data_IF_983207679335
#
_entry.id   IF_983207679335
#
_cell.length_a   1.000
_cell.length_b   1.000
_cell.length_c   1.000
_cell.angle_alpha   90.00
_cell.angle_beta   90.00
_cell.angle_gamma   90.00
#
_symmetry.space_group_name_H-M   'P 1'
#
loop_
_entity.id
_entity.type
_entity.pdbx_description
1 polymer ?
#
# COMPACT_ATOMS: atom_id res chain seq x y z
N UNK A 1 -5.23 115.27 -16.01
CA UNK A 1 -4.01 115.28 -15.36
C UNK A 1 -4.05 113.58 -13.90
N UNK A 2 -3.37 113.32 -13.28
CA UNK A 2 -3.54 112.29 -12.94
C UNK A 2 -3.78 111.44 -11.89
N UNK A 3 -5.17 110.35 -11.50
CA UNK A 3 -5.42 109.17 -10.60
C UNK A 3 -4.92 107.86 -10.33
N UNK A 4 -3.59 107.62 -10.06
CA UNK A 4 -3.73 106.46 -9.40
C UNK A 4 -4.92 105.99 -8.36
N UNK A 5 -5.94 104.86 -8.63
CA UNK A 5 -6.59 104.18 -7.35
C UNK A 5 -6.26 102.95 -7.42
N UNK A 6 -5.29 102.26 -6.22
CA UNK A 6 -4.91 100.80 -5.70
C UNK A 6 -6.24 100.42 -5.62
N UNK A 7 -6.21 99.10 -6.81
CA UNK A 7 -7.07 97.65 -6.18
C UNK A 7 -6.62 96.73 -5.12
N UNK A 8 -7.55 96.27 -4.30
CA UNK A 8 -7.30 95.26 -3.42
C UNK A 8 -8.46 94.35 -4.08
N UNK A 9 -8.36 93.38 -4.52
CA UNK A 9 -9.60 92.12 -5.17
C UNK A 9 -9.95 91.57 -4.09
N UNK A 10 -11.56 91.70 -4.02
CA UNK A 10 -12.44 90.57 -3.46
C UNK A 10 -13.23 90.33 -4.85
N UNK A 11 -12.98 88.79 -4.78
CA UNK A 11 -14.28 88.27 -6.04
C UNK A 11 -15.28 87.51 -5.29
N UNK A 12 -16.02 87.49 -5.82
CA UNK A 12 -17.69 86.90 -5.88
C UNK A 12 -17.52 85.63 -5.80
N UNK A 13 -18.16 84.83 -4.58
CA UNK A 13 -18.47 83.18 -4.82
C UNK A 13 -19.71 83.23 -5.76
N UNK A 14 -19.04 82.34 -7.03
CA UNK A 14 -20.10 81.96 -7.73
C UNK A 14 -20.77 80.83 -7.92
N UNK A 15 -22.08 80.65 -7.09
CA UNK A 15 -22.77 79.67 -6.97
C UNK A 15 -23.22 78.84 -8.70
N UNK A 16 -22.53 77.43 -8.59
CA UNK A 16 -22.93 76.57 -9.57
C UNK A 16 -23.57 75.44 -9.34
N UNK A 17 -25.01 75.33 -9.26
CA UNK A 17 -25.48 73.84 -9.07
C UNK A 17 -25.14 72.90 -9.69
N UNK A 18 -24.43 72.19 -9.30
CA UNK A 18 -24.42 70.42 -10.19
C UNK A 18 -25.04 69.79 -10.11
N UNK A 19 -26.02 69.28 -10.90
CA UNK A 19 -26.74 68.41 -10.47
C UNK A 19 -26.08 67.15 -10.59
N UNK A 20 -25.82 66.28 -9.47
CA UNK A 20 -25.55 65.03 -9.05
C UNK A 20 -26.93 64.17 -9.45
N UNK A 21 -26.27 63.94 -11.04
CA UNK A 21 -27.33 62.52 -11.35
C UNK A 21 -26.90 60.80 -10.39
N UNK A 22 -27.55 60.58 -9.56
CA UNK A 22 -27.37 59.25 -9.04
C UNK A 22 -27.26 58.33 -10.17
N UNK A 23 -26.08 57.93 -10.96
CA UNK A 23 -25.68 56.70 -11.79
C UNK A 23 -24.69 55.58 -10.90
N UNK A 24 -25.78 54.97 -9.90
CA UNK A 24 -25.31 53.90 -9.38
C UNK A 24 -25.26 53.00 -10.69
N UNK A 25 -24.21 52.58 -10.81
CA UNK A 25 -23.60 51.38 -12.04
C UNK A 25 -24.08 50.16 -10.55
N UNK A 26 -25.40 49.06 -11.98
CA UNK A 26 -25.53 47.69 -11.39
C UNK A 26 -24.46 47.12 -10.55
N UNK A 27 -24.01 46.89 -9.53
CA UNK A 27 -22.81 46.01 -9.23
C UNK A 27 -22.98 44.24 -9.90
N UNK A 28 -21.82 43.93 -10.29
CA UNK A 28 -22.16 42.74 -10.61
C UNK A 28 -23.32 41.72 -10.19
N UNK A 29 -23.89 41.18 -11.14
CA UNK A 29 -24.51 40.25 -10.62
C UNK A 29 -24.29 39.14 -9.85
N UNK A 30 -24.51 38.53 -8.82
CA UNK A 30 -24.37 37.61 -7.94
C UNK A 30 -23.91 36.30 -9.31
N UNK A 31 -23.08 35.71 -9.09
CA UNK A 31 -22.96 34.20 -9.94
C UNK A 31 -24.22 33.39 -9.61
N UNK A 32 -25.08 32.57 -10.64
CA UNK A 32 -26.02 31.70 -10.20
C UNK A 32 -25.12 31.04 -9.22
N UNK A 33 -25.81 30.48 -8.35
CA UNK A 33 -25.17 29.42 -7.47
C UNK A 33 -25.08 28.01 -8.35
N UNK A 34 -24.58 27.08 -8.53
CA UNK A 34 -24.71 26.19 -8.74
C UNK A 34 -25.67 25.07 -8.22
N UNK A 35 -26.42 24.57 -9.16
CA UNK A 35 -27.67 24.09 -8.96
C UNK A 35 -27.26 22.84 -8.35
N UNK A 36 -27.07 22.03 -7.74
CA UNK A 36 -26.85 20.63 -7.59
C UNK A 36 -27.58 19.83 -8.06
N UNK A 37 -27.68 19.14 -9.14
CA UNK A 37 -28.37 18.73 -9.68
C UNK A 37 -28.64 17.28 -9.20
N UNK A 38 -29.84 16.92 -8.41
CA UNK A 38 -29.73 15.39 -7.75
C UNK A 38 -29.29 14.12 -8.22
N UNK A 39 -27.64 13.86 -7.94
CA UNK A 39 -27.44 12.78 -8.75
C UNK A 39 -27.85 11.37 -7.45
N UNK A 40 -27.25 10.32 -7.88
CA UNK A 40 -27.02 8.95 -7.46
C UNK A 40 -26.17 9.06 -6.19
N UNK A 41 -26.38 9.06 -4.81
CA UNK A 41 -25.74 8.44 -4.35
C UNK A 41 -24.61 7.29 -4.51
N UNK A 42 -23.19 7.72 -4.07
CA UNK A 42 -22.10 6.77 -4.15
C UNK A 42 -22.34 5.08 -3.44
N UNK A 43 -22.00 4.40 -4.30
CA UNK A 43 -22.08 3.13 -2.94
C UNK A 43 -21.35 3.12 -1.82
N UNK A 44 -21.01 2.11 -0.85
CA UNK A 44 -20.26 2.33 0.08
C UNK A 44 -19.56 0.71 0.33
N UNK A 45 -18.51 0.41 0.35
CA UNK A 45 -17.89 -1.20 0.33
C UNK A 45 -17.58 -1.29 1.73
N UNK A 46 -18.75 -2.14 2.49
CA UNK A 46 -18.57 -2.23 4.04
C UNK A 46 -17.87 -3.37 4.01
N UNK A 47 -17.50 -4.57 3.17
CA UNK A 47 -16.66 -5.34 4.45
C UNK A 47 -16.60 -6.12 2.87
N UNK A 48 -15.23 -6.74 3.14
CA UNK A 48 -14.61 -7.42 1.69
C UNK A 48 -14.22 -8.82 2.34
N UNK A 49 -14.36 -9.68 1.57
CA UNK A 49 -14.03 -11.31 2.29
C UNK A 49 -13.11 -12.06 1.46
N UNK A 50 -12.00 -12.80 1.96
CA UNK A 50 -11.46 -13.97 0.23
C UNK A 50 -11.79 -15.05 0.98
N UNK A 51 -12.01 -15.85 0.17
CA UNK A 51 -12.00 -17.74 0.00
C UNK A 51 -13.96 -17.66 0.31
N UNK A 52 -14.47 -16.73 1.15
CA UNK A 52 -15.35 -17.47 1.80
C UNK A 52 -16.59 -15.96 2.28
N UNK A 53 -17.84 -16.33 1.63
CA UNK A 53 -18.41 -14.82 1.52
C UNK A 53 -18.79 -14.24 3.69
N UNK A 54 -18.63 -14.92 4.46
CA UNK A 54 -19.10 -15.82 5.56
C UNK A 54 -18.22 -15.48 6.35
N UNK A 55 -17.47 -16.34 6.72
CA UNK A 55 -16.54 -16.92 7.37
C UNK A 55 -14.68 -16.95 6.55
N UNK A 56 -14.64 -16.11 5.76
CA UNK A 56 -13.59 -15.38 4.57
C UNK A 56 -12.68 -14.65 5.63
N UNK A 57 -11.27 -13.93 5.28
CA UNK A 57 -10.46 -13.59 6.03
C UNK A 57 -10.95 -12.25 5.27
N UNK A 58 -11.27 -11.17 6.00
CA UNK A 58 -11.22 -9.53 5.93
C UNK A 58 -10.38 -9.15 5.26
N UNK A 59 -10.29 -8.51 4.46
CA UNK A 59 -9.45 -7.47 3.37
C UNK A 59 -10.39 -5.82 3.75
N UNK A 60 -8.42 -5.37 3.94
CA UNK A 60 -8.78 -3.82 3.40
C UNK A 60 -8.08 -3.45 2.54
N UNK A 61 -8.37 -2.26 1.68
CA UNK A 61 -8.38 -1.40 0.23
C UNK A 61 -6.50 -1.58 0.53
N UNK A 62 -5.78 -2.78 -0.65
CA UNK A 62 -4.37 -2.62 -0.58
C UNK A 62 -3.86 -4.08 0.02
N UNK A 63 -4.35 -4.62 0.91
CA UNK A 63 -4.21 -6.63 1.06
C UNK A 63 -4.14 -6.83 -0.06
N UNK A 64 -2.92 -8.12 0.24
CA UNK A 64 -2.89 -8.98 -0.83
C UNK A 64 -3.51 -10.55 -0.31
N UNK A 65 -3.59 -10.83 -1.93
CA UNK A 65 -4.27 -12.31 -2.12
C UNK A 65 -4.36 -13.15 -2.71
N UNK A 66 -4.57 -14.76 -2.42
CA UNK A 66 -3.35 -15.36 -3.39
C UNK A 66 -4.13 -15.52 -5.04
N UNK A 67 -3.13 -16.28 -5.38
CA UNK A 67 -4.10 -16.83 -6.73
C UNK A 67 -5.57 -17.59 -6.98
N UNK A 68 -6.18 -17.49 -7.77
CA UNK A 68 -7.51 -18.13 -7.63
C UNK A 68 -8.36 -18.21 -6.77
N UNK A 69 -8.36 -16.96 -5.88
CA UNK A 69 -9.49 -16.18 -4.59
C UNK A 69 -10.31 -16.21 -5.14
N UNK A 70 -11.62 -16.21 -4.45
CA UNK A 70 -12.76 -15.33 -4.75
C UNK A 70 -12.93 -14.36 -3.39
N UNK A 71 -13.34 -13.10 -3.91
CA UNK A 71 -13.07 -11.61 -3.22
C UNK A 71 -14.71 -11.63 -3.14
N UNK A 72 -15.26 -11.44 -1.61
CA UNK A 72 -16.84 -11.35 -2.32
C UNK A 72 -16.75 -9.95 -1.34
N UNK A 73 -17.14 -9.02 -2.17
CA UNK A 73 -18.09 -7.58 -1.67
C UNK A 73 -18.90 -7.41 -1.80
N UNK A 74 -19.13 -6.77 -0.24
CA UNK A 74 -20.70 -6.56 0.51
C UNK A 74 -20.64 -4.98 0.71
N UNK A 75 -21.59 -4.46 0.54
CA UNK A 75 -21.89 -2.90 0.34
C UNK A 75 -23.00 -2.49 0.34
N UNK A 76 -23.73 -0.69 0.73
CA UNK A 76 -24.66 -0.30 0.16
C UNK A 76 -24.77 0.38 -0.68
N UNK A 77 -25.89 0.98 -1.33
CA UNK A 77 -26.33 2.22 -2.44
C UNK A 77 -27.77 2.26 -1.98
N UNK A 78 -28.31 2.94 -2.97
CA UNK A 78 -29.30 3.60 -2.75
C UNK A 78 -30.40 2.44 -3.33
N UNK A 79 -31.63 2.03 -2.39
CA UNK A 79 -32.66 1.20 -3.26
C UNK A 79 -32.62 0.59 -4.70
N UNK A 80 -32.54 -0.36 -5.22
CA UNK A 80 -32.27 -0.81 -6.17
C UNK A 80 -31.66 -0.65 -7.38
N UNK A 81 -30.78 0.26 -7.30
CA UNK A 81 -29.48 1.09 -8.03
C UNK A 81 -28.62 0.00 -8.53
N UNK A 82 -28.80 0.28 -9.93
CA UNK A 82 -27.58 -0.81 -10.77
C UNK A 82 -26.07 -0.33 -9.98
N UNK A 83 -25.17 -1.24 -9.55
CA UNK A 83 -24.26 -1.56 -9.49
C UNK A 83 -23.32 -1.60 -10.71
N UNK A 84 -22.36 -0.41 -10.90
CA UNK A 84 -21.31 -1.11 -11.99
C UNK A 84 -20.03 -1.06 -11.89
N UNK A 85 -19.21 -1.83 -11.57
CA UNK A 85 -17.90 -2.05 -11.00
C UNK A 85 -17.13 -2.45 -12.40
N UNK A 86 -15.67 -1.33 -12.12
CA UNK A 86 -14.59 -0.83 -12.84
C UNK A 86 -13.54 -1.88 -12.48
N UNK A 87 -12.61 -1.57 -14.04
CA UNK A 87 -11.22 -1.79 -13.76
C UNK A 87 -10.40 -1.02 -14.11
N UNK A 88 -9.21 -0.07 -13.51
CA UNK A 88 -8.86 0.63 -14.35
C UNK A 88 -9.99 1.64 -15.75
N UNK A 89 -10.83 2.39 -14.78
CA UNK A 89 -11.20 3.27 -15.65
C UNK A 89 -13.00 1.94 -16.42
N UNK A 90 -12.57 1.30 -16.83
CA UNK A 90 -13.55 0.18 -17.51
C UNK A 90 -14.67 -0.94 -17.14
N UNK A 91 -15.59 -1.21 -17.52
CA UNK A 91 -16.76 -1.83 -16.80
C UNK A 91 -16.09 -2.89 -16.92
N UNK A 92 -16.18 -3.99 -15.89
CA UNK A 92 -16.02 -5.12 -16.09
C UNK A 92 -17.24 -5.56 -15.92
N UNK A 93 -17.75 -5.42 -14.86
CA UNK A 93 -19.33 -5.84 -14.39
C UNK A 93 -20.34 -5.58 -13.77
N UNK A 94 -21.23 -5.99 -13.85
CA UNK A 94 -22.40 -4.98 -13.04
C UNK A 94 -23.55 -6.17 -11.66
N UNK A 95 -23.83 -5.38 -10.81
CA UNK A 95 -25.03 -6.22 -9.90
C UNK A 95 -25.81 -5.48 -9.60
N UNK A 96 -26.84 -5.50 -8.88
CA UNK A 96 -27.94 -4.50 -8.60
C UNK A 96 -28.16 -4.75 -6.85
N UNK A 97 -28.53 -3.74 -6.09
CA UNK A 97 -28.80 -3.37 -4.58
C UNK A 97 -30.10 -4.06 -4.51
N UNK A 98 -30.40 -4.58 -3.23
CA UNK A 98 -31.99 -5.20 -3.17
C UNK A 98 -32.68 -3.96 -2.68
N UNK A 99 -34.12 -4.00 -2.59
CA UNK A 99 -34.82 -3.16 -2.27
C UNK A 99 -34.17 -2.31 -1.02
N UNK A 100 -34.02 -3.10 0.30
CA UNK A 100 -32.83 -2.68 1.24
C UNK A 100 -31.69 -2.31 0.81
N UNK A 101 -31.44 -1.94 -0.10
CA UNK A 101 -29.96 -1.02 -0.56
C UNK A 101 -28.82 -2.06 -0.11
N UNK A 102 -28.88 -2.98 0.19
CA UNK A 102 -27.89 -3.91 0.07
C UNK A 102 -27.05 -4.86 -1.31
N UNK A 103 -26.03 -4.94 -1.22
CA UNK A 103 -25.24 -5.14 -2.14
C UNK A 103 -24.76 -6.37 -2.02
N UNK A 104 -24.11 -7.15 -3.44
CA UNK A 104 -23.03 -8.23 -3.06
C UNK A 104 -22.07 -8.48 -4.86
N UNK A 105 -21.35 -8.43 -5.02
CA UNK A 105 -20.57 -8.48 -6.25
C UNK A 105 -19.57 -9.73 -5.59
N UNK A 106 -19.19 -10.50 -6.83
CA UNK A 106 -17.89 -11.57 -6.10
C UNK A 106 -16.83 -11.57 -7.84
N UNK A 107 -15.68 -11.23 -7.43
CA UNK A 107 -14.39 -10.73 -7.70
C UNK A 107 -13.32 -12.12 -7.71
N UNK A 108 -12.62 -12.80 -8.61
CA UNK A 108 -11.73 -13.50 -8.65
C UNK A 108 -10.46 -13.07 -9.30
N UNK A 109 -9.40 -13.48 -8.39
CA UNK A 109 -7.96 -12.96 -8.37
C UNK A 109 -7.22 -13.59 -9.22
N UNK A 110 -7.80 -14.37 -10.30
CA UNK A 110 -7.11 -15.29 -11.30
C UNK A 110 -6.09 -15.65 -11.02
N UNK A 111 -4.73 -15.78 -11.95
CA UNK A 111 -3.47 -16.22 -11.84
C UNK A 111 -2.23 -15.60 -12.37
N UNK A 112 -2.71 -13.91 -12.28
CA UNK A 112 -2.07 -13.19 -12.51
C UNK A 112 -1.61 -12.30 -11.61
N UNK A 113 -0.25 -11.78 -11.00
CA UNK A 113 0.08 -11.32 -10.06
C UNK A 113 0.13 -9.64 -10.59
N UNK A 114 -0.01 -8.78 -10.09
CA UNK A 114 -0.24 -7.32 -10.03
C UNK A 114 -1.34 -6.51 -8.83
N UNK A 115 -1.18 -5.10 -9.42
CA UNK A 115 -2.37 -4.28 -8.74
C UNK A 115 -3.45 -4.38 -9.02
N UNK A 116 -4.78 -4.63 -8.85
CA UNK A 116 -6.35 -4.45 -9.13
C UNK A 116 -6.52 -3.14 -8.82
N UNK A 117 -7.21 -2.21 -9.52
CA UNK A 117 -7.70 -0.86 -8.90
C UNK A 117 -9.21 -1.28 -9.47
N UNK A 118 -9.85 -1.53 -8.51
CA UNK A 118 -11.44 -1.72 -8.92
C UNK A 118 -12.17 -0.34 -8.80
N UNK A 119 -13.26 0.32 -8.85
CA UNK A 119 -14.06 0.87 -8.58
C UNK A 119 -15.26 0.50 -8.56
N UNK A 120 -16.44 1.33 -7.87
CA UNK A 120 -17.58 0.89 -7.55
C UNK A 120 -18.63 2.06 -7.98
N UNK A 121 -20.18 2.68 -9.00
CA UNK A 121 -20.44 3.37 -8.75
C UNK A 121 -22.31 2.74 -8.80
N UNK A 122 -22.97 3.86 -8.49
CA UNK A 122 -24.30 3.56 -8.35
C UNK A 122 -25.23 4.02 -9.50
N UNK A 123 -26.40 3.85 -10.11
CA UNK A 123 -27.41 4.65 -11.09
C UNK A 123 -28.82 4.29 -10.70
N UNK A 124 -29.67 5.18 -9.99
CA UNK A 124 -30.62 5.00 -9.43
C UNK A 124 -31.97 5.71 -10.21
N UNK A 125 -32.61 4.76 -11.29
CA UNK A 125 -33.44 5.03 -12.31
C UNK A 125 -32.90 5.84 -13.17
N UNK A 126 -33.66 6.75 -13.45
CA UNK A 126 -33.11 8.02 -14.46
C UNK A 126 -32.10 8.85 -13.60
N UNK A 127 -31.77 9.22 -12.93
CA UNK A 127 -30.79 10.26 -12.23
C UNK A 127 -29.11 9.56 -12.82
N UNK A 128 -28.15 10.46 -12.79
CA UNK A 128 -26.63 10.28 -13.34
C UNK A 128 -26.20 9.42 -12.04
N UNK A 129 -25.50 8.82 -13.00
CA UNK A 129 -24.29 7.89 -12.16
C UNK A 129 -23.17 8.66 -10.99
N UNK A 130 -23.13 7.83 -10.05
CA UNK A 130 -22.74 8.56 -8.83
C UNK A 130 -21.06 8.84 -9.34
N UNK A 131 -20.62 9.15 -8.06
CA UNK A 131 -19.04 9.23 -8.25
C UNK A 131 -18.44 7.89 -7.83
N UNK A 132 -17.29 7.61 -7.61
CA UNK A 132 -16.71 6.04 -7.90
C UNK A 132 -15.93 5.81 -6.29
N UNK A 133 -16.58 4.68 -5.77
CA UNK A 133 -15.85 4.14 -4.39
C UNK A 133 -14.52 3.38 -4.91
N UNK A 134 -13.50 3.47 -4.83
CA UNK A 134 -12.65 2.49 -4.72
C UNK A 134 -12.05 1.76 -3.92
N UNK A 135 -11.58 0.37 -4.45
CA UNK A 135 -10.84 -0.26 -3.89
C UNK A 135 -9.78 -1.50 -3.99
N UNK A 136 -8.80 -1.08 -3.93
CA UNK A 136 -7.16 -1.90 -3.96
C UNK A 136 -7.41 -3.30 -3.94
N UNK A 137 -7.22 -4.23 -4.56
CA UNK A 137 -6.64 -5.26 -4.27
C UNK A 137 -4.75 -5.55 -5.05
N UNK A 138 -3.90 -6.05 -4.01
CA UNK A 138 -3.04 -7.00 -4.50
C UNK A 138 -3.52 -8.41 -4.88
N UNK A 139 -2.93 -8.81 -6.05
CA UNK A 139 -3.06 -10.33 -6.02
C UNK A 139 -1.46 -10.44 -5.80
N UNK A 140 -1.17 -11.67 -5.13
CA UNK A 140 0.06 -11.94 -5.09
C UNK A 140 0.23 -13.78 -4.85
N UNK A 141 0.65 -14.34 -6.05
CA UNK A 141 0.72 -15.76 -5.48
C UNK A 141 2.25 -16.31 -5.66
N UNK A 142 3.20 -15.17 -5.06
CA UNK A 142 5.12 -16.14 -5.35
C UNK A 142 4.95 -15.82 -3.63
N UNK A 143 5.00 -17.04 -3.60
CA UNK A 143 5.63 -17.81 -2.10
C UNK A 143 7.01 -16.98 -2.10
N UNK A 144 7.15 -16.86 -0.18
CA UNK A 144 8.34 -16.80 0.08
C UNK A 144 9.20 -17.39 -0.29
N UNK A 145 10.92 -17.04 -0.52
CA UNK A 145 12.00 -17.56 -0.54
C UNK A 145 12.93 -16.83 -0.32
N UNK A 146 14.39 -17.37 -0.06
CA UNK A 146 15.78 -16.93 0.69
C UNK A 146 16.16 -15.87 -0.97
N UNK A 147 16.12 -14.59 -0.86
CA UNK A 147 16.16 -13.96 -2.12
C UNK A 147 18.38 -13.79 -2.02
N UNK A 148 18.42 -13.21 -0.60
CA UNK A 148 20.12 -12.92 -0.71
C UNK A 148 20.78 -12.90 0.71
N UNK A 149 21.68 -12.88 0.85
CA UNK A 149 22.09 -12.95 2.21
C UNK A 149 23.19 -11.42 2.20
N UNK A 150 23.83 -11.21 3.21
CA UNK A 150 25.09 -9.96 3.64
C UNK A 150 25.67 -10.40 4.79
N UNK A 151 27.03 -11.04 4.26
CA UNK A 151 28.28 -11.23 5.69
C UNK A 151 28.89 -10.12 5.88
N UNK A 152 29.73 -10.29 6.44
CA UNK A 152 31.07 -9.10 6.55
C UNK A 152 32.28 -10.13 7.93
N UNK A 153 33.63 -9.67 7.22
CA UNK A 153 34.60 -10.52 7.90
C UNK A 153 34.42 -9.84 9.06
N UNK A 154 35.16 -10.80 10.08
CA UNK A 154 35.04 -10.45 11.55
C UNK A 154 36.51 -9.26 11.77
N UNK A 155 36.06 -8.15 12.60
CA UNK A 155 37.34 -7.59 13.22
C UNK A 155 38.08 -8.44 14.07
N UNK A 156 39.42 -8.02 15.04
CA UNK A 156 40.07 -8.51 15.31
C UNK A 156 39.34 -8.32 17.06
N UNK A 157 39.20 -9.08 17.95
CA UNK A 157 38.29 -9.28 19.02
C UNK A 157 36.99 -8.37 18.78
N UNK A 158 36.33 -8.81 17.62
CA UNK A 158 34.92 -8.19 17.88
C UNK A 158 33.87 -8.92 18.65
N UNK A 159 32.51 -8.43 18.23
CA UNK A 159 31.35 -9.23 18.39
C UNK A 159 31.03 -10.83 17.77
N UNK A 160 30.27 -11.68 18.26
CA UNK A 160 29.77 -12.76 17.72
C UNK A 160 29.96 -12.17 15.99
N UNK A 161 30.21 -13.52 15.22
CA UNK A 161 30.28 -12.80 13.45
C UNK A 161 28.45 -12.83 13.26
N UNK A 162 28.31 -11.99 12.59
CA UNK A 162 26.31 -12.44 11.99
C UNK A 162 26.61 -12.64 10.65
N UNK A 163 25.20 -13.26 10.01
CA UNK A 163 24.68 -13.39 8.65
C UNK A 163 23.37 -12.65 8.41
N UNK A 164 23.04 -11.87 7.97
CA UNK A 164 21.96 -11.58 7.39
C UNK A 164 20.83 -11.94 6.47
N UNK A 165 19.99 -12.99 6.36
CA UNK A 165 19.69 -13.59 5.21
C UNK A 165 18.26 -12.97 4.96
N UNK A 166 18.03 -12.47 3.40
CA UNK A 166 16.71 -11.28 2.91
C UNK A 166 15.82 -12.17 2.36
N UNK A 167 14.54 -12.14 2.79
CA UNK A 167 13.64 -12.78 1.76
C UNK A 167 13.12 -11.74 0.64
N UNK A 168 12.58 -12.45 -0.37
CA UNK A 168 12.10 -11.67 -1.26
C UNK A 168 10.98 -10.19 -1.36
N UNK A 169 10.31 -10.95 0.09
CA UNK A 169 9.28 -10.45 0.24
C UNK A 169 8.63 -10.94 2.15
N UNK A 170 7.93 -9.92 2.64
CA UNK A 170 7.62 -9.75 4.14
C UNK A 170 6.79 -11.63 4.34
N UNK A 171 7.52 -11.79 5.64
CA UNK A 171 7.09 -13.15 5.76
C UNK A 171 6.38 -13.29 6.92
N UNK A 172 5.39 -14.20 6.95
CA UNK A 172 4.48 -14.19 8.48
C UNK A 172 5.14 -15.98 8.81
N UNK A 173 5.04 -15.85 10.05
CA UNK A 173 5.71 -17.42 10.99
C UNK A 173 4.75 -17.30 11.79
N UNK A 174 4.05 -18.88 11.47
CA UNK A 174 2.96 -19.50 12.58
C UNK A 174 4.10 -19.54 13.53
N UNK A 175 4.76 -20.44 13.67
CA UNK A 175 5.81 -20.80 14.46
C UNK A 175 7.10 -20.62 15.15
N UNK A 176 6.98 -18.96 16.30
CA UNK A 176 8.70 -18.40 16.03
C UNK A 176 9.57 -19.41 16.77
N UNK A 177 9.11 -20.33 17.45
CA UNK A 177 9.83 -21.27 18.40
C UNK A 177 10.82 -22.22 17.71
N UNK A 178 9.85 -22.61 16.32
CA UNK A 178 10.41 -23.65 15.72
C UNK A 178 11.45 -23.14 14.77
N UNK A 179 11.00 -21.61 14.08
CA UNK A 179 11.61 -21.16 13.24
C UNK A 179 12.91 -20.53 13.32
N UNK A 180 13.08 -19.89 14.68
CA UNK A 180 14.15 -19.51 15.44
C UNK A 180 15.25 -20.78 16.07
N UNK A 181 15.13 -21.70 15.49
CA UNK A 181 15.90 -23.32 15.83
C UNK A 181 17.07 -22.97 15.37
N UNK A 182 18.37 -22.95 15.30
CA UNK A 182 19.60 -23.41 15.27
C UNK A 182 19.70 -24.28 14.12
N UNK A 183 18.99 -25.28 14.41
CA UNK A 183 18.93 -26.26 13.42
C UNK A 183 18.17 -26.27 12.10
N UNK A 184 17.23 -25.47 12.32
CA UNK A 184 16.47 -25.64 11.01
C UNK A 184 17.45 -24.37 9.82
N UNK A 185 18.41 -23.98 10.47
CA UNK A 185 19.40 -22.81 9.88
C UNK A 185 20.77 -23.29 9.66
N UNK A 186 21.26 -23.74 8.69
CA UNK A 186 23.03 -23.82 8.22
C UNK A 186 23.46 -23.30 7.40
N UNK A 187 24.90 -22.86 7.77
CA UNK A 187 25.82 -22.15 7.06
C UNK A 187 26.71 -22.73 6.55
N UNK A 188 26.94 -22.93 5.48
CA UNK A 188 28.28 -23.97 4.46
C UNK A 188 29.31 -22.91 3.94
N UNK A 189 30.24 -23.34 3.96
CA UNK A 189 31.18 -22.71 3.20
C UNK A 189 31.16 -23.37 1.88
N UNK A 190 30.76 -22.59 0.76
CA UNK A 190 31.00 -23.58 -0.42
C UNK A 190 32.45 -23.01 -0.91
N UNK A 191 33.09 -22.19 -0.75
CA UNK A 191 34.19 -21.61 -1.52
C UNK A 191 34.99 -20.87 -0.83
N UNK A 192 35.79 -21.51 0.24
CA UNK A 192 36.42 -20.23 1.52
C UNK A 192 37.87 -20.58 1.13
N UNK A 193 38.63 -19.90 0.64
CA UNK A 193 40.44 -20.01 0.41
C UNK A 193 40.79 -19.70 1.95
N UNK A 194 40.09 -18.65 2.71
CA UNK A 194 40.18 -17.97 4.38
C UNK A 194 39.53 -19.08 5.41
N UNK A 195 39.22 -20.43 5.27
CA UNK A 195 38.29 -21.05 5.52
C UNK A 195 37.58 -20.64 6.83
N UNK A 196 36.39 -19.48 6.36
CA UNK A 196 35.21 -19.25 7.08
C UNK A 196 34.49 -20.37 7.80
N UNK A 197 34.38 -20.15 8.88
CA UNK A 197 33.38 -21.02 9.94
C UNK A 197 32.50 -20.37 10.55
N UNK A 198 31.18 -21.18 10.42
CA UNK A 198 30.04 -20.91 11.39
C UNK A 198 28.98 -21.40 11.99
N UNK A 199 28.77 -21.54 12.95
CA UNK A 199 27.88 -21.97 13.50
C UNK A 199 26.71 -21.71 13.99
N UNK A 200 25.23 -21.31 13.48
CA UNK A 200 24.25 -20.56 14.27
C UNK A 200 23.98 -20.89 15.50
N UNK A 201 24.18 -20.27 16.46
CA UNK A 201 23.45 -19.78 17.47
C UNK A 201 21.97 -19.31 18.37
N UNK A 202 21.99 -18.44 17.21
CA UNK A 202 21.10 -17.85 17.45
C UNK A 202 20.23 -17.29 15.99
N UNK A 203 19.06 -16.97 15.90
CA UNK A 203 18.00 -16.87 15.15
C UNK A 203 17.33 -15.49 15.42
N UNK A 204 17.03 -14.59 14.51
CA UNK A 204 15.99 -13.28 15.16
C UNK A 204 15.57 -13.06 13.46
N UNK A 205 14.29 -12.62 13.92
CA UNK A 205 13.52 -12.19 12.57
C UNK A 205 13.64 -10.85 12.60
N UNK A 206 14.03 -10.07 11.96
CA UNK A 206 13.64 -8.17 12.01
C UNK A 206 12.39 -8.14 11.87
N UNK A 207 12.14 -6.79 12.68
CA UNK A 207 10.87 -6.22 13.08
C UNK A 207 9.95 -6.17 11.59
N UNK A 208 10.48 -5.95 10.60
CA UNK A 208 10.22 -5.77 9.20
C UNK A 208 9.39 -7.03 8.47
N UNK A 209 10.30 -8.02 9.37
CA UNK A 209 9.75 -9.43 8.65
C UNK A 209 10.68 -9.69 7.53
N UNK A 210 11.08 -9.19 7.45
CA UNK A 210 12.13 -9.62 5.43
C UNK A 210 13.08 -9.84 5.40
N UNK A 211 14.17 -10.33 7.06
CA UNK A 211 15.30 -10.55 7.10
C UNK A 211 15.14 -11.49 8.59
N UNK A 212 16.06 -12.14 8.42
CA UNK A 212 17.07 -12.77 9.69
C UNK A 212 18.32 -12.82 9.73
N UNK A 213 18.28 -12.48 11.02
CA UNK A 213 19.96 -12.47 11.77
C UNK A 213 20.27 -13.69 12.43
N UNK A 214 21.24 -14.38 11.53
CA UNK A 214 22.09 -15.47 12.31
C UNK A 214 23.09 -15.15 13.05
N UNK A 215 23.14 -15.67 13.96
CA UNK A 215 24.39 -15.06 14.63
C UNK A 215 25.53 -16.46 15.48
N UNK A 216 26.67 -16.43 15.16
CA UNK A 216 27.58 -17.35 15.19
C UNK A 216 28.41 -17.79 16.42
N UNK A 217 29.34 -18.30 16.91
CA UNK A 217 30.00 -18.48 18.29
C UNK A 217 31.25 -17.71 18.00
N UNK A 218 30.92 -16.92 19.39
CA UNK A 218 31.91 -15.61 19.43
C UNK A 218 33.57 -16.18 19.14
N UNK A 219 33.45 -17.30 19.95
CA UNK A 219 34.98 -18.28 20.22
C UNK A 219 35.43 -19.11 19.13
N UNK A 220 34.66 -19.66 18.20
CA UNK A 220 35.45 -20.42 16.79
C UNK A 220 34.46 -20.23 15.47
N UNK A 221 34.02 -19.58 15.49
CA UNK A 221 33.78 -18.84 14.67
C UNK A 221 34.52 -17.35 13.79
N UNK A 222 34.26 -18.09 12.46
CA UNK A 222 35.19 -16.87 11.58
C UNK A 222 34.69 -16.40 10.49
N UNK A 223 34.34 -14.90 10.13
CA UNK A 223 34.12 -15.14 8.23
C UNK A 223 35.33 -14.39 8.18
N UNK A 224 35.83 -14.55 7.18
CA UNK A 224 36.90 -14.19 6.15
C UNK A 224 36.41 -13.52 5.17
N UNK A 225 36.65 -12.22 4.49
CA UNK A 225 36.85 -11.40 3.20
C UNK A 225 36.76 -12.25 1.82
N UNK A 226 36.18 -12.47 0.76
CA UNK A 226 36.26 -12.99 0.07
C UNK A 226 35.86 -14.49 -0.09
N UNK A 227 35.41 -15.13 1.28
CA UNK A 227 34.87 -16.42 0.75
C UNK A 227 33.58 -16.57 0.56
N UNK A 228 33.00 -17.63 -0.46
CA UNK A 228 31.79 -17.81 -0.51
C UNK A 228 30.96 -18.63 -0.05
N UNK A 229 29.77 -17.80 0.88
CA UNK A 229 29.16 -19.29 2.07
C UNK A 229 27.74 -19.20 1.21
N UNK A 230 26.67 -20.47 1.74
CA UNK A 230 25.59 -20.62 1.65
C UNK A 230 25.07 -20.77 2.53
N UNK A 231 23.95 -20.42 2.55
CA UNK A 231 22.90 -20.76 3.84
C UNK A 231 21.39 -21.30 3.59
N UNK A 232 21.28 -22.03 3.96
CA UNK A 232 20.31 -23.45 3.64
C UNK A 232 18.85 -22.91 4.68
N UNK A 233 17.69 -23.08 4.66
CA UNK A 233 16.68 -23.16 5.58
C UNK A 233 15.67 -24.24 5.27
N UNK A 234 15.78 -24.90 6.39
CA UNK A 234 15.08 -26.64 6.18
C UNK A 234 13.41 -26.02 6.12
N UNK A 235 12.84 -25.58 5.32
CA UNK A 235 11.22 -25.51 5.63
C UNK A 235 10.31 -26.52 5.99
N UNK A 236 9.79 -26.75 7.33
CA UNK A 236 8.67 -27.94 7.52
C UNK A 236 7.28 -27.03 7.85
N UNK A 237 6.04 -27.41 7.28
CA UNK A 237 4.92 -27.20 6.62
C UNK A 237 4.59 -26.71 8.45
N UNK A 238 4.62 -27.40 9.67
CA UNK A 238 4.72 -26.81 11.10
C UNK A 238 4.91 -25.50 11.38
N UNK A 239 5.97 -25.13 10.67
CA UNK A 239 6.53 -23.62 11.05
C UNK A 239 5.48 -22.23 10.57
N UNK A 240 4.57 -22.85 9.80
CA UNK A 240 3.64 -22.38 9.20
C UNK A 240 4.31 -20.94 8.64
N UNK A 241 5.37 -20.84 7.68
CA UNK A 241 6.16 -19.60 6.90
C UNK A 241 5.40 -19.54 5.64
N UNK A 242 4.34 -18.25 5.63
CA UNK A 242 3.57 -17.56 4.39
C UNK A 242 4.05 -16.05 4.41
N UNK A 243 3.81 -15.74 3.12
CA UNK A 243 3.55 -14.52 3.03
C UNK A 243 2.46 -13.55 3.70
N UNK A 244 2.41 -12.55 3.42
CA UNK A 244 1.19 -11.79 3.86
C UNK A 244 -0.48 -12.45 3.26
N UNK A 245 -0.22 -13.04 1.67
CA UNK A 245 -1.33 -13.02 0.83
C UNK A 245 -1.85 -14.97 1.46
N UNK A 246 -0.72 -15.33 1.94
CA UNK A 246 -1.14 -16.57 2.29
C UNK A 246 -0.32 -18.05 1.70
N UNK A 247 0.70 -17.10 0.46
CA UNK A 247 1.57 -18.67 -0.15
C UNK A 247 2.33 -18.82 0.70
N UNK A 248 2.43 -20.22 1.26
CA UNK A 248 3.80 -20.80 1.58
C UNK A 248 5.21 -20.69 0.98
N UNK A 249 6.13 -20.92 1.62
CA UNK A 249 7.29 -20.97 1.30
C UNK A 249 7.45 -21.75 0.05
N UNK A 250 8.34 -21.37 -1.01
CA UNK A 250 8.34 -22.33 -2.80
C UNK A 250 9.05 -23.41 -2.26
N UNK A 251 9.92 -23.91 -1.47
CA UNK A 251 10.27 -25.10 -1.28
C UNK A 251 10.88 -25.44 0.17
N UNK A 252 10.53 -27.24 0.24
CA UNK A 252 11.39 -27.29 1.38
C UNK A 252 12.70 -26.90 1.81
N UNK A 253 13.71 -26.74 1.00
CA UNK A 253 14.82 -26.77 1.30
C UNK A 253 15.66 -25.61 0.46
N UNK A 254 15.80 -24.16 0.81
CA UNK A 254 15.93 -22.70 0.33
C UNK A 254 16.98 -22.43 1.15
N UNK A 255 18.03 -21.86 -0.37
CA UNK A 255 19.20 -21.64 -0.59
C UNK A 255 19.77 -19.95 -0.75
N UNK A 256 19.96 -19.29 0.00
CA UNK A 256 21.23 -18.06 -0.27
C UNK A 256 22.79 -18.24 -0.24
N UNK A 257 23.30 -17.61 -1.62
CA UNK A 257 24.69 -17.47 -1.50
C UNK A 257 24.78 -16.15 -1.33
N UNK A 258 26.03 -15.64 -0.94
CA UNK A 258 26.66 -14.49 -1.35
C UNK A 258 28.35 -14.55 -0.52
N UNK A 259 29.00 -13.90 -0.85
CA UNK A 259 30.38 -13.32 -0.40
C UNK A 259 30.60 -12.40 0.41
N UNK A 260 31.00 -13.03 1.84
CA UNK A 260 32.09 -12.73 2.62
C UNK A 260 32.59 -11.34 2.39
N UNK A 261 32.14 -10.10 2.98
CA UNK A 261 32.57 -8.48 2.26
C UNK A 261 33.55 -8.28 3.23
N UNK A 262 34.55 -7.22 3.37
CA UNK A 262 35.15 -6.42 4.36
C UNK A 262 35.03 -5.80 5.61
#
# INVERSE_FOLDING_TARGET
>A
MRRKWFLFLVLPVLLCVVLVGCGGTPGPSPAPTPISTPGTAAPSITIVREGSPVTGRILQSGDPVRFSQNVYFQGTAPSSAVIKVYRDGTVIDQTSALPSGEFAWTWNSGTTEGTYNLSFTATQGSLPESSRTPFTIVVDGTGPYLHSLSAKADAPLGNAPTIVVYFNEEIVVGDMNVFTLPAVWDVICLICPGGSTFNVTQVALSADQRSVTLTGNWMVDRLIAGDQIQVFFAYTPLMGVTDKAGNPFNAALNVATGVVTP
#
